data_IF_247656796286
#
_entry.id   IF_247656796286
#
_cell.length_a   1.000
_cell.length_b   1.000
_cell.length_c   1.000
_cell.angle_alpha   90.00
_cell.angle_beta   90.00
_cell.angle_gamma   90.00
#
_symmetry.space_group_name_H-M   'P 1'
#
loop_
_entity.id
_entity.type
_entity.pdbx_description
1 polymer ?
#
# COMPACT_ATOMS: atom_id res chain seq x y z
N UNK A 1 7.88 -1.18 0.09
CA UNK A 1 7.45 -1.88 1.93
C UNK A 1 5.94 -2.15 1.90
N UNK A 2 5.87 -3.51 0.83
CA UNK A 2 4.65 -3.87 0.96
C UNK A 2 4.49 -5.15 1.11
N UNK A 3 5.78 -6.53 0.69
CA UNK A 3 6.06 -7.78 1.28
C UNK A 3 6.66 -7.78 2.04
N UNK A 4 7.58 -6.85 2.76
CA UNK A 4 8.53 -7.85 4.10
C UNK A 4 7.88 -7.43 5.00
N UNK A 5 8.06 -9.22 5.25
CA UNK A 5 7.36 -9.95 6.56
C UNK A 5 8.31 -9.22 7.93
N UNK A 6 7.28 -8.68 8.11
CA UNK A 6 7.70 -7.60 9.66
C UNK A 6 6.87 -8.40 10.89
N UNK A 7 7.49 -9.56 11.30
CA UNK A 7 7.86 -10.72 12.18
C UNK A 7 6.88 -9.73 13.62
N UNK A 8 7.23 -8.41 13.74
CA UNK A 8 6.85 -7.70 14.91
C UNK A 8 5.04 -7.03 14.45
N UNK A 9 4.67 -6.74 13.47
CA UNK A 9 3.16 -6.92 13.43
C UNK A 9 2.65 -8.21 13.23
N UNK A 10 2.97 -9.35 13.65
CA UNK A 10 2.02 -10.62 13.74
C UNK A 10 1.99 -11.02 14.82
N UNK A 11 0.35 -11.63 14.74
CA UNK A 11 -0.95 -11.42 16.00
C UNK A 11 -1.22 -10.06 16.57
N UNK A 12 -0.98 -8.92 15.77
CA UNK A 12 -1.04 -7.31 15.85
C UNK A 12 -2.18 -6.74 14.95
N UNK A 13 -1.46 -7.45 13.55
CA UNK A 13 -2.64 -6.47 12.66
C UNK A 13 -2.95 -7.70 12.03
N UNK A 14 -4.33 -8.14 11.72
CA UNK A 14 -4.87 -8.85 10.44
C UNK A 14 -4.92 -8.06 9.23
N UNK A 15 -4.03 -9.66 8.34
CA UNK A 15 -3.81 -9.33 7.04
C UNK A 15 -5.30 -10.00 6.22
N UNK A 16 -5.84 -8.92 5.73
CA UNK A 16 -7.18 -9.23 5.01
C UNK A 16 -7.27 -9.51 3.39
N UNK A 17 -6.56 -9.14 2.98
CA UNK A 17 -6.33 -9.10 1.40
C UNK A 17 -4.58 -8.71 0.97
N UNK A 18 -4.56 -8.89 -0.30
CA UNK A 18 -3.46 -8.59 -1.32
C UNK A 18 -3.34 -8.17 -2.52
N UNK A 19 -2.54 -7.13 -2.74
CA UNK A 19 -3.01 -6.85 -4.55
C UNK A 19 -2.63 -7.42 -5.66
N UNK A 20 -3.52 -7.86 -6.36
CA UNK A 20 -3.91 -8.91 -7.52
C UNK A 20 -3.18 -8.14 -8.68
N UNK A 21 -3.50 -7.07 -9.06
CA UNK A 21 -2.36 -6.25 -9.89
C UNK A 21 -2.40 -4.55 -9.88
N UNK A 22 -1.55 -3.87 -10.70
CA UNK A 22 -0.95 -2.53 -10.52
C UNK A 22 -0.09 -2.58 -9.67
N UNK A 23 0.45 -3.38 -8.89
CA UNK A 23 2.08 -3.26 -8.37
C UNK A 23 3.36 -1.85 -8.86
N UNK A 24 2.86 -1.54 -9.58
CA UNK A 24 3.94 -0.58 -10.72
C UNK A 24 3.15 0.55 -9.62
N UNK A 25 1.91 1.28 -9.81
CA UNK A 25 1.43 2.42 -9.11
C UNK A 25 1.56 2.31 -7.54
N UNK A 26 1.51 1.19 -7.32
CA UNK A 26 1.40 1.23 -5.73
C UNK A 26 3.40 1.60 -5.56
N UNK A 27 4.41 1.06 -6.19
CA UNK A 27 5.77 1.70 -6.33
C UNK A 27 5.43 2.75 -6.25
N UNK A 28 4.90 3.39 -7.56
CA UNK A 28 4.99 4.50 -8.13
C UNK A 28 4.65 5.65 -6.20
N UNK A 29 3.45 5.05 -5.76
CA UNK A 29 3.05 5.85 -4.15
C UNK A 29 4.13 5.80 -3.43
N UNK A 30 4.86 4.52 -3.11
CA UNK A 30 6.22 4.20 -2.05
C UNK A 30 6.75 5.55 -2.74
N UNK A 31 7.56 5.60 -4.08
CA UNK A 31 8.36 7.01 -4.09
C UNK A 31 8.86 8.34 -3.95
N UNK A 32 7.19 8.38 -3.81
CA UNK A 32 6.71 9.90 -3.09
C UNK A 32 7.02 9.90 -1.56
N UNK A 33 6.95 9.08 -1.08
CA UNK A 33 7.76 8.96 0.48
C UNK A 33 8.55 9.48 1.11
N UNK A 34 8.55 9.55 2.26
CA UNK A 34 9.82 10.24 3.44
C UNK A 34 9.74 9.07 4.13
N UNK A 35 10.86 9.05 4.62
CA UNK A 35 11.52 8.68 6.35
C UNK A 35 10.02 9.02 7.23
N UNK A 36 10.12 10.09 7.29
CA UNK A 36 9.29 10.53 8.40
C UNK A 36 7.40 10.53 8.04
N UNK A 37 7.23 9.90 7.51
CA UNK A 37 6.02 9.57 6.66
C UNK A 37 5.42 10.21 6.09
N UNK A 38 5.70 11.78 5.61
CA UNK A 38 5.05 12.75 5.39
C UNK A 38 5.54 13.16 3.38
N UNK A 39 4.66 13.00 2.93
CA UNK A 39 4.82 12.06 1.28
C UNK A 39 5.25 13.54 0.72
N UNK A 40 5.97 13.59 -0.70
CA UNK A 40 7.00 14.81 -1.29
C UNK A 40 5.30 15.32 -1.80
N UNK A 41 4.77 14.54 -2.05
CA UNK A 41 3.85 15.34 -3.13
C UNK A 41 2.31 14.61 -2.80
N UNK A 42 0.65 15.56 -3.31
CA UNK A 42 -0.33 14.71 -2.67
C UNK A 42 -0.58 13.71 -3.84
N UNK A 43 -0.57 12.73 -2.66
CA UNK A 43 -1.16 11.41 -3.51
C UNK A 43 -2.88 10.70 -2.90
N UNK A 44 -3.83 10.92 -3.99
CA UNK A 44 -5.26 10.77 -3.14
C UNK A 44 -5.46 9.47 -4.17
N UNK A 45 -7.25 8.72 -3.63
CA UNK A 45 -7.43 7.72 -4.22
C UNK A 45 -8.34 8.48 -5.04
N UNK A 46 -8.38 8.83 -6.43
CA UNK A 46 -9.46 9.22 -7.27
C UNK A 46 -10.61 8.68 -7.55
N UNK A 47 -11.21 7.37 -7.43
CA UNK A 47 -12.00 6.45 -7.50
C UNK A 47 -11.44 5.24 -7.03
N UNK A 48 -12.91 4.62 -6.85
CA UNK A 48 -12.71 3.26 -6.19
C UNK A 48 -13.78 2.55 -6.46
N UNK A 49 -13.91 0.90 -6.54
CA UNK A 49 -14.87 0.27 -6.70
C UNK A 49 -14.83 -1.00 -6.02
N UNK A 50 -16.01 -1.97 -6.34
CA UNK A 50 -15.31 -3.41 -6.32
C UNK A 50 -15.64 -4.04 -7.47
N UNK A 51 -14.95 -5.24 -8.09
CA UNK A 51 -14.76 -5.69 -9.19
C UNK A 51 -15.79 -6.69 -9.02
N UNK A 52 -16.81 -7.51 -9.73
CA UNK A 52 -18.10 -8.64 -10.12
C UNK A 52 -16.80 -9.88 -10.31
N UNK A 53 -17.37 -10.61 -8.98
CA UNK A 53 -16.38 -12.17 -9.27
C UNK A 53 -16.39 -12.97 -10.29
#
# INVERSE_FOLDING_TARGET
>A
MIYTLYSRLDGKHVVFGKVLSGMDVVYKVEAEGKQNGTPKSKVVIADSGEVPL
#
